data_IF_675314508437
#
_entry.id   IF_675314508437
#
_cell.length_a   1.000
_cell.length_b   1.000
_cell.length_c   1.000
_cell.angle_alpha   90.00
_cell.angle_beta   90.00
_cell.angle_gamma   90.00
#
_symmetry.space_group_name_H-M   'P 1'
#
loop_
_entity.id
_entity.type
_entity.pdbx_description
1 polymer ?
#
# COMPACT_ATOMS: atom_id res chain seq x y z
N UNK A 1 -7.35 -4.00 7.09
CA UNK A 1 -7.48 -5.64 7.53
C UNK A 1 -6.87 -6.71 8.34
N UNK A 2 -4.91 -6.37 7.95
CA UNK A 2 -4.33 -7.03 8.73
C UNK A 2 -4.12 -7.03 10.52
N UNK A 3 -4.42 -5.41 10.67
CA UNK A 3 -4.49 -4.83 12.21
C UNK A 3 -5.61 -5.22 12.82
N UNK A 4 -6.84 -4.37 12.17
CA UNK A 4 -8.17 -4.36 12.88
C UNK A 4 -9.05 -5.72 12.50
N UNK A 5 -8.69 -6.89 11.75
CA UNK A 5 -9.72 -8.18 10.80
C UNK A 5 -8.80 -8.89 11.33
N UNK A 6 -8.07 -9.31 11.43
CA UNK A 6 -7.02 -10.36 11.80
C UNK A 6 -6.72 -11.11 10.47
N UNK A 7 -6.65 -10.55 9.51
CA UNK A 7 -6.46 -10.64 8.36
C UNK A 7 -4.60 -11.27 7.56
N UNK A 8 -4.32 -11.93 8.34
CA UNK A 8 -3.11 -12.61 7.53
C UNK A 8 -2.38 -12.48 6.17
N UNK A 9 -1.21 -12.46 6.08
CA UNK A 9 -0.79 -12.34 4.66
C UNK A 9 0.27 -13.34 4.16
N UNK A 10 0.58 -13.29 3.01
CA UNK A 10 1.32 -14.04 2.42
C UNK A 10 2.13 -12.68 1.31
N UNK A 11 3.70 -12.87 1.65
CA UNK A 11 4.51 -12.22 0.58
C UNK A 11 5.14 -12.94 -0.41
N UNK A 12 5.25 -12.66 -1.44
CA UNK A 12 5.57 -13.38 -2.61
C UNK A 12 7.01 -12.93 -3.26
N UNK A 13 8.11 -13.63 -3.39
CA UNK A 13 9.20 -13.27 -3.81
C UNK A 13 10.51 -12.78 -2.83
N UNK A 14 10.69 -11.46 -3.75
CA UNK A 14 12.15 -10.69 -2.80
C UNK A 14 13.02 -11.11 -3.64
N UNK A 15 14.36 -11.20 -2.94
CA UNK A 15 16.11 -11.31 -2.85
C UNK A 15 15.89 -12.38 -2.34
N UNK A 16 16.92 -13.64 -2.93
CA UNK A 16 16.94 -14.85 -2.31
C UNK A 16 17.80 -14.72 -1.48
N UNK A 17 17.09 -13.97 -0.22
CA UNK A 17 17.89 -13.74 1.25
C UNK A 17 16.96 -14.06 2.79
N UNK A 18 17.52 -14.71 3.71
CA UNK A 18 16.61 -15.37 4.81
C UNK A 18 16.01 -14.38 5.29
N UNK A 19 14.48 -14.85 5.64
CA UNK A 19 13.86 -13.85 6.51
C UNK A 19 12.17 -13.64 5.90
N UNK A 20 11.81 -12.72 6.35
CA UNK A 20 10.51 -12.66 6.26
C UNK A 20 10.18 -11.07 5.24
N UNK A 21 9.61 -10.72 4.58
CA UNK A 21 9.18 -9.54 3.31
C UNK A 21 8.06 -8.90 3.88
N UNK A 22 8.07 -7.60 3.40
CA UNK A 22 6.77 -6.83 3.62
C UNK A 22 5.92 -7.31 2.29
N UNK A 23 4.62 -7.34 2.41
CA UNK A 23 4.12 -7.25 0.70
C UNK A 23 4.36 -6.24 0.00
N UNK A 24 3.99 -6.37 -1.03
CA UNK A 24 4.33 -5.78 -2.43
C UNK A 24 2.90 -4.74 -2.58
N UNK A 25 4.01 -3.77 -2.80
CA UNK A 25 2.99 -2.91 -3.26
C UNK A 25 1.60 -2.10 -1.64
N UNK A 26 1.39 -0.90 -2.12
CA UNK A 26 0.47 -0.65 -1.13
C UNK A 26 0.84 1.12 -0.51
N UNK A 27 0.03 2.48 -0.39
CA UNK A 27 0.88 3.26 0.85
C UNK A 27 -0.23 2.66 1.78
N UNK A 28 0.13 3.19 2.62
CA UNK A 28 -0.26 3.07 4.35
C UNK A 28 -0.81 4.52 4.59
N UNK A 29 -1.35 5.25 3.57
CA UNK A 29 -2.00 6.39 4.05
C UNK A 29 -3.25 6.50 4.70
N UNK A 30 -3.83 7.46 5.34
CA UNK A 30 -5.10 7.78 5.77
C UNK A 30 -6.26 8.40 5.19
N UNK A 31 -5.68 8.89 3.94
CA UNK A 31 -6.82 9.84 3.10
C UNK A 31 -5.98 10.10 1.60
N UNK A 32 -6.82 9.92 0.22
CA UNK A 32 -6.22 9.99 -0.96
C UNK A 32 -7.50 11.15 -1.56
N UNK A 33 -6.54 11.55 -1.86
CA UNK A 33 -7.18 12.91 -3.16
C UNK A 33 -6.72 12.53 -4.38
N UNK A 34 -7.89 12.54 -5.32
CA UNK A 34 -7.83 12.58 -6.62
C UNK A 34 -7.25 14.34 -7.39
N UNK A 35 -6.38 14.06 -8.31
CA UNK A 35 -6.06 15.64 -8.94
C UNK A 35 -6.92 16.46 -8.81
N UNK A 36 -8.41 16.11 -9.69
CA UNK A 36 -9.34 17.34 -9.41
C UNK A 36 -10.10 17.41 -8.18
N UNK A 37 -10.01 16.92 -7.22
CA UNK A 37 -10.24 17.49 -5.74
C UNK A 37 -9.05 18.15 -5.41
N UNK A 38 -7.84 18.36 -5.67
CA UNK A 38 -6.41 18.75 -5.64
C UNK A 38 -6.84 20.34 -6.13
N UNK A 39 -7.08 20.06 -7.36
CA UNK A 39 -7.48 21.28 -8.39
C UNK A 39 -8.58 21.94 -7.82
N UNK A 40 -9.90 21.42 -7.35
CA UNK A 40 -11.18 22.36 -6.40
C UNK A 40 -10.70 23.08 -5.51
N UNK A 41 -10.06 22.40 -4.27
CA UNK A 41 -9.63 22.75 -3.29
C UNK A 41 -8.64 24.03 -3.74
N UNK A 42 -7.23 23.79 -4.60
CA UNK A 42 -7.16 25.25 -5.19
C UNK A 42 -7.70 26.16 -5.09
N UNK A 43 -8.47 26.14 -6.11
CA UNK A 43 -9.23 27.02 -6.67
C UNK A 43 -10.33 27.73 -5.90
N UNK A 44 -10.90 26.79 -4.82
CA UNK A 44 -11.52 27.12 -3.79
C UNK A 44 -10.45 28.29 -2.94
N UNK A 45 -9.49 27.70 -2.49
CA UNK A 45 -8.55 28.73 -1.72
C UNK A 45 -8.11 29.86 -2.14
N UNK A 46 -7.93 29.96 -3.69
CA UNK A 46 -7.54 31.16 -4.13
C UNK A 46 -8.67 31.78 -4.20
N UNK A 47 -9.62 32.11 -4.07
CA UNK A 47 -10.77 33.13 -3.60
C UNK A 47 -9.83 33.84 -2.18
N UNK A 48 -9.44 33.51 -1.35
CA UNK A 48 -9.33 33.98 -0.30
C UNK A 48 -7.94 34.23 0.23
N UNK A 49 -6.58 33.70 -1.08
CA UNK A 49 -5.86 34.16 -0.44
C UNK A 49 -4.57 35.62 -1.21
N UNK A 50 -3.67 35.42 -0.40
CA UNK A 50 -2.70 36.74 -1.21
C UNK A 50 -2.05 36.53 -2.07
N UNK A 51 -2.48 37.72 -3.05
CA UNK A 51 -2.08 37.72 -4.35
C UNK A 51 -1.25 37.03 -4.66
N UNK A 52 0.42 37.08 -4.12
CA UNK A 52 1.49 35.95 -4.03
C UNK A 52 0.72 34.30 -4.70
N UNK A 53 -0.12 34.17 -3.55
CA UNK A 53 -0.80 32.61 -3.37
C UNK A 53 -1.61 32.41 -4.33
N UNK A 54 -2.60 32.75 -4.92
CA UNK A 54 -3.66 32.94 -5.58
C UNK A 54 -2.59 33.08 -6.99
N UNK A 55 -1.83 33.61 -7.46
CA UNK A 55 -0.91 33.33 -8.80
C UNK A 55 -0.35 32.39 -8.52
N UNK A 56 0.12 31.03 -7.47
CA UNK A 56 0.50 30.11 -8.26
C UNK A 56 -0.38 29.07 -8.23
N UNK A 57 -1.76 28.77 -7.03
CA UNK A 57 -2.77 28.67 -7.25
C UNK A 57 -3.47 28.13 -8.48
N UNK A 58 -3.69 29.35 -9.30
CA UNK A 58 -3.85 29.69 -10.70
C UNK A 58 -3.17 28.74 -11.59
N UNK A 59 -1.88 28.96 -11.59
CA UNK A 59 -1.49 27.75 -12.40
C UNK A 59 -1.71 26.68 -13.09
N UNK A 60 -1.83 25.66 -11.47
CA UNK A 60 -2.86 24.29 -11.89
C UNK A 60 -3.66 24.17 -12.66
N UNK A 61 -3.87 23.60 -13.30
CA UNK A 61 -4.56 22.74 -14.48
C UNK A 61 -5.04 21.05 -14.48
N UNK A 62 -6.15 20.92 -14.96
CA UNK A 62 -6.83 19.51 -15.00
C UNK A 62 -5.59 19.17 -16.28
N UNK A 63 -5.14 19.22 -17.19
CA UNK A 63 -4.30 18.48 -18.21
C UNK A 63 -3.65 17.82 -17.43
N UNK A 64 -3.08 17.51 -16.25
CA UNK A 64 -2.25 15.83 -16.31
C UNK A 64 -3.35 15.03 -15.28
N UNK A 65 -4.22 15.38 -14.59
CA UNK A 65 -5.95 14.43 -14.61
C UNK A 65 -6.10 13.89 -15.87
N UNK A 66 -6.12 14.87 -17.22
CA UNK A 66 -7.16 14.45 -18.00
C UNK A 66 -6.10 13.24 -19.20
N UNK A 67 -5.09 13.27 -18.49
CA UNK A 67 -3.84 12.52 -19.31
C UNK A 67 -3.78 11.64 -18.48
N UNK A 68 -4.24 10.87 -17.31
CA UNK A 68 -3.82 10.06 -16.49
C UNK A 68 -5.30 9.20 -16.54
N UNK A 69 -5.21 8.12 -16.59
CA UNK A 69 -6.03 6.63 -16.00
C UNK A 69 -6.49 6.45 -14.74
N UNK A 70 -5.80 6.97 -14.14
CA UNK A 70 -5.72 7.14 -12.58
C UNK A 70 -4.88 7.64 -11.78
N UNK A 71 -5.81 9.17 -11.38
CA UNK A 71 -4.57 10.12 -11.18
C UNK A 71 -4.93 10.62 -9.75
N UNK A 72 -4.02 10.21 -8.50
CA UNK A 72 -4.24 9.63 -7.33
C UNK A 72 -3.08 10.14 -6.25
N UNK A 73 -3.54 11.24 -5.16
CA UNK A 73 -2.16 11.23 -4.75
C UNK A 73 -2.65 11.21 -2.75
N UNK A 74 -1.65 10.57 -1.66
CA UNK A 74 -1.85 10.71 -0.80
C UNK A 74 -1.54 11.95 -0.15
N UNK A 75 -2.61 12.56 0.42
CA UNK A 75 -2.20 13.88 1.27
C UNK A 75 -2.25 13.68 2.55
N UNK A 76 -2.65 12.28 3.39
CA UNK A 76 -2.12 12.67 4.72
C UNK A 76 -2.08 11.05 5.14
N UNK A 77 -0.91 11.46 5.71
CA UNK A 77 -0.21 9.73 6.15
C UNK A 77 -0.70 9.49 7.45
N UNK A 78 -1.21 7.87 7.77
CA UNK A 78 -1.37 7.14 8.93
C UNK A 78 -0.52 7.31 9.69
N UNK A 79 -0.94 7.17 11.00
CA UNK A 79 0.14 6.85 12.28
C UNK A 79 -0.54 5.56 13.25
N UNK A 80 -0.03 4.89 12.94
CA UNK A 80 0.25 3.25 13.66
C UNK A 80 -0.11 3.75 15.56
N UNK A 81 -0.59 2.80 15.88
CA UNK A 81 -0.79 2.86 17.68
C UNK A 81 0.30 2.22 18.40
N UNK A 82 1.27 1.85 17.67
CA UNK A 82 2.74 1.57 18.05
C UNK A 82 3.65 3.05 17.32
N UNK A 83 3.39 3.64 17.05
CA UNK A 83 4.33 5.03 16.62
C UNK A 83 3.22 6.45 17.48
N UNK A 84 2.70 6.35 18.42
CA UNK A 84 1.69 7.51 18.63
C UNK A 84 2.60 8.00 19.55
N UNK A 85 3.90 7.99 19.94
CA UNK A 85 4.81 8.26 20.59
C UNK A 85 6.05 9.19 20.03
N UNK A 86 6.52 8.71 18.87
CA UNK A 86 7.56 8.92 17.99
C UNK A 86 6.77 9.86 16.88
N UNK A 87 5.72 9.67 16.43
CA UNK A 87 4.82 9.98 15.31
C UNK A 87 5.66 9.48 13.60
N UNK A 88 6.43 8.48 13.99
CA UNK A 88 6.87 8.13 12.74
C UNK A 88 5.57 7.35 11.66
N UNK A 89 5.54 8.31 10.88
CA UNK A 89 4.15 8.29 9.79
C UNK A 89 4.11 6.20 8.91
N UNK A 90 2.98 6.10 9.27
CA UNK A 90 2.27 4.20 8.94
C UNK A 90 3.52 4.10 7.85
N UNK A 91 3.47 4.57 6.70
CA UNK A 91 4.29 4.59 5.28
C UNK A 91 5.25 4.14 5.55
N UNK A 92 6.44 4.87 6.30
CA UNK A 92 7.62 4.47 6.45
C UNK A 92 8.07 3.05 7.67
N UNK A 93 6.96 2.43 8.06
CA UNK A 93 7.12 1.37 9.32
C UNK A 93 6.69 0.15 8.43
N UNK A 94 8.05 -0.50 8.96
CA UNK A 94 7.87 -1.77 7.41
C UNK A 94 7.40 -2.96 8.64
N UNK A 95 6.31 -3.64 7.49
CA UNK A 95 5.22 -4.66 8.31
C UNK A 95 5.85 -5.82 7.38
N UNK A 96 6.61 -7.22 8.13
CA UNK A 96 6.46 -8.16 7.51
C UNK A 96 5.43 -8.80 7.85
N UNK A 97 4.94 -9.54 6.42
CA UNK A 97 3.66 -10.71 6.04
C UNK A 97 4.33 -11.98 7.16
N UNK A 98 3.36 -12.62 7.52
CA UNK A 98 3.58 -14.05 8.94
C UNK A 98 4.10 -14.75 7.73
N UNK A 99 4.00 -15.15 6.63
CA UNK A 99 4.44 -16.01 5.35
C UNK A 99 5.26 -14.99 4.42
N UNK A 100 6.37 -16.45 3.37
CA UNK A 100 7.05 -15.72 2.62
C UNK A 100 7.15 -16.98 1.78
N UNK A 101 6.85 -16.58 0.24
CA UNK A 101 6.83 -17.83 -0.52
C UNK A 101 7.44 -17.01 -1.23
N UNK A 102 8.34 -17.89 -2.50
CA UNK A 102 8.91 -18.01 -3.71
C UNK A 102 8.55 -18.21 -4.90
N UNK A 103 8.60 -17.35 -6.41
CA UNK A 103 8.03 -17.57 -7.19
C UNK A 103 8.91 -18.81 -7.43
N UNK A 104 7.77 -19.78 -8.06
CA UNK A 104 8.91 -20.89 -9.21
C UNK A 104 8.43 -20.72 -10.41
N UNK A 105 9.53 -21.11 -11.53
CA UNK A 105 9.23 -21.16 -12.81
C UNK A 105 7.36 -21.02 -13.86
N UNK A 106 6.76 -22.64 -12.82
CA UNK A 106 5.63 -22.51 -13.22
C UNK A 106 4.37 -21.44 -13.02
N UNK A 107 4.84 -20.46 -11.64
CA UNK A 107 4.28 -19.30 -11.44
C UNK A 107 4.05 -18.39 -12.46
N UNK A 108 4.94 -18.22 -12.85
CA UNK A 108 5.41 -17.07 -13.68
C UNK A 108 4.55 -17.37 -15.28
N UNK A 109 4.05 -18.57 -15.70
CA UNK A 109 3.14 -19.00 -16.83
C UNK A 109 1.76 -19.39 -16.34
N UNK A 110 1.61 -19.59 -14.74
CA UNK A 110 0.12 -19.64 -14.55
C UNK A 110 0.10 -19.26 -13.04
N UNK A 111 -1.10 -18.71 -13.04
CA UNK A 111 -1.77 -18.07 -12.13
C UNK A 111 -2.10 -19.15 -10.83
N UNK A 112 -3.04 -20.31 -11.37
CA UNK A 112 -3.64 -21.16 -11.23
C UNK A 112 -2.57 -21.81 -9.76
N UNK A 113 -1.47 -21.88 -10.18
CA UNK A 113 -0.16 -22.60 -9.01
C UNK A 113 0.65 -21.41 -8.04
N UNK A 114 0.12 -20.68 -8.47
CA UNK A 114 1.06 -19.70 -7.62
C UNK A 114 -0.52 -19.39 -6.33
N UNK A 115 -1.92 -19.40 -7.17
CA UNK A 115 -2.75 -19.32 -5.91
C UNK A 115 -3.09 -20.62 -5.14
N UNK A 116 -2.47 -21.49 -5.39
CA UNK A 116 -2.31 -23.04 -4.88
C UNK A 116 -1.57 -23.00 -3.86
N UNK A 117 -0.39 -22.49 -4.46
CA UNK A 117 0.84 -22.37 -3.01
C UNK A 117 0.54 -21.36 -2.12
N UNK A 118 -0.25 -20.58 -2.39
CA UNK A 118 -0.82 -19.66 -1.46
C UNK A 118 -1.76 -20.54 -0.43
N UNK A 119 -2.86 -21.01 -1.25
CA UNK A 119 -4.15 -22.04 -0.55
C UNK A 119 -3.51 -23.00 0.25
N UNK A 120 -2.45 -23.69 -0.04
CA UNK A 120 -1.86 -24.56 0.49
C UNK A 120 -1.35 -24.03 1.91
N UNK A 121 -0.34 -23.09 1.50
CA UNK A 121 0.46 -22.29 2.99
C UNK A 121 -0.81 -21.75 4.01
N UNK A 122 -1.95 -21.30 3.56
CA UNK A 122 -2.84 -21.30 4.21
C UNK A 122 -3.98 -21.92 4.89
N UNK A 123 -3.98 -23.04 4.36
CA UNK A 123 -4.99 -23.96 4.50
C UNK A 123 -4.72 -25.12 4.49
N UNK A 124 -3.60 -25.88 3.94
CA UNK A 124 -3.36 -27.28 3.68
C UNK A 124 -2.06 -27.94 4.26
N UNK A 125 -1.72 -27.12 5.45
CA UNK A 125 -1.25 -27.15 6.38
C UNK A 125 0.78 -27.19 5.77
N UNK A 126 0.85 -26.15 4.32
CA UNK A 126 2.27 -26.59 3.86
C UNK A 126 2.67 -25.43 4.11
N UNK A 127 4.20 -25.43 4.75
CA UNK A 127 5.25 -24.76 5.19
C UNK A 127 5.18 -23.45 4.13
N UNK A 128 5.51 -22.24 4.53
CA UNK A 128 6.03 -21.32 4.10
C UNK A 128 8.12 -21.16 4.00
N UNK A 129 8.30 -20.39 3.22
CA UNK A 129 10.01 -20.66 3.12
C UNK A 129 10.55 -19.92 4.18
N UNK A 130 9.71 -18.71 4.72
CA UNK A 130 10.04 -18.26 6.25
C UNK A 130 8.53 -17.98 6.87
N UNK A 131 8.57 -17.94 8.19
CA UNK A 131 7.49 -17.77 8.52
C UNK A 131 6.55 -19.23 8.57
N UNK A 132 5.09 -18.97 9.15
CA UNK A 132 4.04 -19.85 9.17
C UNK A 132 2.94 -19.12 9.18
N UNK A 133 1.55 -19.71 8.85
CA UNK A 133 0.40 -19.23 9.10
C UNK A 133 0.11 -19.87 10.00
N UNK A 134 -0.20 -19.32 11.47
CA UNK A 134 -1.19 -19.99 12.60
C UNK A 134 -2.39 -20.56 12.09
N UNK A 135 -3.05 -21.83 12.16
CA UNK A 135 -4.63 -22.17 12.17
C UNK A 135 -5.13 -21.32 12.68
N UNK A 136 -6.38 -20.78 11.77
CA UNK A 136 -7.68 -19.88 12.70
C UNK A 136 -8.13 -21.11 13.82
N UNK A 137 -8.15 -20.40 15.04
CA UNK A 137 -8.76 -21.39 16.10
C UNK A 137 -10.40 -20.88 15.92
#
# INVERSE_FOLDING_TARGET
MRNQGGVKSIAMGGRPKEGLIQGVGGIKGGLIYSWKNIFQYAQAAAYCATEAHAEILNQLSLLPSQRSLAANSNIRHSISSRNLDNGLPYNYDREESECRLFYTADMVSDTNALRKAAADAAFNDKGCAYGSLPKRV
#
